data_IF_415452388938
#
_entry.id   IF_415452388938
#
_cell.length_a   1.000
_cell.length_b   1.000
_cell.length_c   1.000
_cell.angle_alpha   90.00
_cell.angle_beta   90.00
_cell.angle_gamma   90.00
#
_symmetry.space_group_name_H-M   'P 1'
#
loop_
_entity.id
_entity.type
_entity.pdbx_description
1 polymer ?
#
# COMPACT_ATOMS: atom_id res chain seq x y z
N UNK A 1 3.48 5.73 -22.16
CA UNK A 1 3.91 4.85 -21.54
C UNK A 1 3.48 4.36 -19.79
N UNK A 2 1.51 4.84 -19.53
CA UNK A 2 1.42 4.86 -18.25
C UNK A 2 -0.01 4.00 -18.54
N UNK A 3 -0.43 3.30 -19.24
CA UNK A 3 -1.59 2.53 -19.41
C UNK A 3 -1.81 0.90 -19.70
N UNK A 4 -1.32 0.24 -18.18
CA UNK A 4 -1.35 -1.40 -18.32
C UNK A 4 -1.82 -1.84 -17.03
N UNK A 5 -1.15 -1.23 -16.09
CA UNK A 5 -2.08 -1.84 -14.72
C UNK A 5 -3.08 -0.95 -14.80
N UNK A 6 -3.34 -0.12 -14.74
CA UNK A 6 -4.41 0.81 -14.99
C UNK A 6 -5.81 0.18 -15.22
N UNK A 7 -5.77 -0.32 -16.38
CA UNK A 7 -6.99 -1.08 -17.14
C UNK A 7 -6.51 -2.54 -16.60
N UNK A 8 -6.14 -3.10 -15.93
CA UNK A 8 -6.01 -3.71 -14.91
C UNK A 8 -6.81 -3.71 -13.49
N UNK A 9 -6.28 -2.56 -13.13
CA UNK A 9 -6.91 -1.94 -12.02
C UNK A 9 -8.13 -1.60 -12.01
N UNK A 10 -9.11 -1.73 -13.35
CA UNK A 10 -10.80 -0.97 -13.89
C UNK A 10 -10.58 0.40 -13.75
N UNK A 11 -9.57 1.18 -13.49
CA UNK A 11 -9.60 2.74 -14.17
C UNK A 11 -9.33 3.65 -15.07
N UNK A 12 -8.77 2.79 -16.29
CA UNK A 12 -8.93 3.43 -17.63
C UNK A 12 -9.83 2.90 -19.13
N UNK A 13 -10.11 3.58 -19.61
CA UNK A 13 -11.16 3.09 -20.80
C UNK A 13 -9.91 3.11 -22.01
N UNK A 14 -10.50 2.23 -22.99
CA UNK A 14 -9.60 1.47 -23.53
C UNK A 14 -8.73 2.51 -25.14
N UNK A 15 -7.63 1.84 -24.94
CA UNK A 15 -6.97 1.79 -26.30
C UNK A 15 -5.31 0.90 -25.56
N UNK A 16 -5.43 0.08 -26.67
CA UNK A 16 -4.21 -1.36 -26.83
C UNK A 16 -2.59 -0.36 -26.90
N UNK A 17 -1.58 -0.91 -26.01
CA UNK A 17 -0.54 -0.83 -26.38
C UNK A 17 0.33 -1.89 -25.75
N UNK A 18 1.39 -3.30 -26.36
CA UNK A 18 1.85 -3.98 -25.77
C UNK A 18 2.83 -4.15 -24.82
N UNK A 19 2.65 -4.85 -23.32
CA UNK A 19 3.13 -4.77 -22.57
C UNK A 19 4.45 -5.34 -22.46
N UNK A 20 5.26 -4.89 -21.70
CA UNK A 20 6.76 -5.34 -21.62
C UNK A 20 6.78 -6.56 -20.78
N UNK A 21 7.81 -7.69 -21.27
CA UNK A 21 7.70 -8.72 -20.40
C UNK A 21 7.86 -8.89 -18.61
N UNK A 22 8.17 -8.23 -18.21
CA UNK A 22 8.31 -8.36 -16.86
C UNK A 22 6.94 -8.00 -16.56
N UNK A 23 6.25 -6.84 -16.99
CA UNK A 23 4.66 -6.86 -16.70
C UNK A 23 3.89 -7.93 -17.15
N UNK A 24 4.04 -8.28 -18.25
CA UNK A 24 3.40 -9.43 -18.55
C UNK A 24 3.82 -10.83 -17.38
N UNK A 25 4.84 -11.13 -17.02
CA UNK A 25 5.06 -12.38 -16.04
C UNK A 25 4.57 -11.85 -14.71
N UNK A 26 3.94 -11.03 -14.65
CA UNK A 26 2.82 -10.00 -13.55
C UNK A 26 1.63 -10.04 -13.53
N UNK A 27 1.63 -10.03 -14.80
CA UNK A 27 0.20 -9.85 -14.90
C UNK A 27 -0.27 -11.58 -15.66
N UNK A 28 0.56 -12.53 -15.52
CA UNK A 28 0.35 -13.76 -15.63
C UNK A 28 -0.01 -14.62 -14.29
N UNK A 29 1.14 -13.75 -13.30
CA UNK A 29 1.17 -14.35 -12.05
C UNK A 29 -0.20 -13.78 -11.37
N UNK A 30 -0.74 -12.63 -11.63
CA UNK A 30 -2.16 -12.02 -10.89
C UNK A 30 -3.53 -12.53 -11.87
N UNK A 31 -3.38 -12.97 -12.87
CA UNK A 31 -4.22 -13.70 -13.59
C UNK A 31 -4.80 -14.88 -13.37
N UNK A 32 -3.72 -15.60 -12.25
CA UNK A 32 -3.91 -16.95 -12.13
C UNK A 32 -5.09 -16.63 -10.69
N UNK A 33 -5.48 -15.35 -10.23
CA UNK A 33 -6.19 -14.67 -9.19
C UNK A 33 -7.23 -14.62 -9.70
N UNK A 34 -8.73 -14.54 -9.15
CA UNK A 34 -9.68 -13.97 -9.31
C UNK A 34 -9.64 -12.52 -10.10
N UNK A 35 -10.15 -12.20 -10.71
CA UNK A 35 -9.82 -10.73 -11.22
C UNK A 35 -9.98 -9.47 -9.70
N UNK A 36 -11.44 -9.95 -9.18
CA UNK A 36 -11.46 -9.12 -7.91
C UNK A 36 -10.51 -9.41 -6.70
N UNK A 37 -9.74 -10.45 -6.26
CA UNK A 37 -8.91 -10.45 -5.69
C UNK A 37 -7.54 -9.95 -6.32
N UNK A 38 -7.32 -10.31 -7.12
CA UNK A 38 -5.70 -9.30 -7.91
C UNK A 38 -6.19 -7.75 -8.01
N UNK A 39 -7.14 -7.26 -8.01
CA UNK A 39 -7.30 -5.54 -8.46
C UNK A 39 -7.37 -5.19 -6.99
N UNK A 40 -7.71 -6.27 -5.58
CA UNK A 40 -7.42 -5.93 -4.22
C UNK A 40 -6.47 -5.62 -3.85
N UNK A 41 -5.51 -6.07 -4.33
CA UNK A 41 -4.18 -6.89 -3.94
C UNK A 41 -3.14 -5.32 -4.33
N UNK A 42 -3.62 -5.36 -5.65
CA UNK A 42 -2.90 -3.76 -6.51
C UNK A 42 -3.10 -2.82 -5.70
N UNK A 43 -4.14 -2.60 -5.13
CA UNK A 43 -5.40 -1.71 -4.34
C UNK A 43 -4.11 -1.18 -3.00
N UNK A 44 -3.91 -2.50 -2.16
CA UNK A 44 -3.36 -2.84 -0.87
C UNK A 44 -2.16 -2.71 -1.32
N UNK A 45 -1.35 -2.90 -2.10
CA UNK A 45 0.45 -2.45 -2.04
C UNK A 45 0.81 -1.22 -2.41
N UNK A 46 -0.55 -0.74 -3.13
CA UNK A 46 -0.16 0.77 -3.51
C UNK A 46 -0.32 1.38 -2.86
N UNK A 47 -1.63 1.55 -1.74
CA UNK A 47 -1.35 1.98 -0.52
C UNK A 47 -0.37 1.32 0.58
N UNK A 48 0.25 0.58 0.42
CA UNK A 48 1.50 0.68 1.34
C UNK A 48 2.56 1.20 1.09
N UNK A 49 2.71 1.36 -0.69
CA UNK A 49 3.90 1.84 -1.26
C UNK A 49 4.11 3.84 -0.81
N UNK A 50 2.21 4.43 -0.76
CA UNK A 50 1.76 5.46 -0.82
C UNK A 50 2.65 5.70 0.92
N UNK A 51 2.20 5.28 1.42
CA UNK A 51 2.66 5.37 3.02
C UNK A 51 4.19 5.41 3.24
N UNK A 52 4.59 4.16 2.86
CA UNK A 52 5.94 4.19 2.99
C UNK A 52 7.14 4.83 2.40
N UNK A 53 6.55 5.85 0.85
CA UNK A 53 7.19 7.10 0.24
C UNK A 53 7.04 8.25 1.22
N UNK A 54 6.29 8.92 1.94
CA UNK A 54 5.45 9.72 1.85
C UNK A 54 6.37 10.85 3.04
N UNK A 55 7.79 9.94 2.85
CA UNK A 55 8.76 11.02 3.59
C UNK A 55 10.12 10.95 2.10
N UNK A 56 9.14 10.73 0.99
CA UNK A 56 10.44 10.26 -0.01
C UNK A 56 11.44 9.35 -0.16
N UNK A 57 11.72 8.55 1.18
CA UNK A 57 12.22 7.78 0.87
C UNK A 57 11.31 6.15 0.90
N UNK A 58 12.36 4.88 0.93
CA UNK A 58 11.60 3.61 1.04
C UNK A 58 12.61 2.78 1.41
N UNK A 59 12.42 2.28 2.97
CA UNK A 59 13.73 1.32 3.31
C UNK A 59 14.37 0.04 2.86
N UNK A 60 14.61 -0.62 2.51
CA UNK A 60 15.15 -2.45 2.66
C UNK A 60 14.19 -2.82 3.80
N UNK A 61 14.15 -2.43 4.46
CA UNK A 61 13.27 -2.70 5.92
C UNK A 61 11.59 -2.50 5.35
N UNK A 62 11.04 -1.75 5.20
CA UNK A 62 10.13 -0.78 4.99
C UNK A 62 9.54 -1.65 3.73
N UNK A 63 10.52 -2.33 2.71
CA UNK A 63 10.09 -3.13 1.63
C UNK A 63 9.65 -4.77 1.74
N UNK A 64 10.77 -4.97 2.87
CA UNK A 64 10.61 -6.26 3.18
C UNK A 64 9.43 -6.41 3.92
N UNK A 65 8.48 -5.90 4.59
CA UNK A 65 7.51 -6.02 5.57
C UNK A 65 6.48 -5.87 4.58
N UNK A 66 6.54 -4.82 3.52
CA UNK A 66 5.84 -5.03 2.50
C UNK A 66 5.53 -5.81 1.68
N UNK A 67 6.69 -6.79 1.42
CA UNK A 67 6.33 -7.92 0.57
C UNK A 67 5.91 -9.33 1.31
N UNK A 68 6.18 -9.17 2.61
CA UNK A 68 5.88 -10.45 3.56
C UNK A 68 4.27 -10.29 3.94
N UNK A 69 3.78 -8.39 3.75
CA UNK A 69 2.01 -8.25 3.74
C UNK A 69 1.45 -8.64 2.42
N UNK A 70 2.26 -8.52 1.60
CA UNK A 70 1.54 -8.69 0.32
C UNK A 70 1.61 -10.35 0.11
N UNK A 71 2.08 -11.09 0.52
CA UNK A 71 2.17 -12.46 0.15
C UNK A 71 1.32 -13.08 1.11
N UNK A 72 1.39 -12.11 2.21
CA UNK A 72 0.52 -13.23 3.28
C UNK A 72 -1.38 -12.99 3.25
N UNK A 73 -1.53 -11.28 2.83
CA UNK A 73 -2.67 -10.58 2.46
C UNK A 73 -2.92 -11.08 0.77
N UNK A 74 -2.00 -11.68 0.30
CA UNK A 74 -2.63 -12.15 -1.08
C UNK A 74 -2.63 -13.92 -1.53
N UNK A 75 -2.13 -14.37 -0.18
CA UNK A 75 -1.86 -15.67 -0.85
C UNK A 75 -1.01 -15.84 -1.48
N UNK A 76 -0.72 -15.55 -2.19
CA UNK A 76 0.51 -15.40 -3.39
C UNK A 76 1.80 -15.89 -2.93
N UNK A 77 2.61 -16.58 -3.69
CA UNK A 77 3.88 -17.01 -3.23
C UNK A 77 4.91 -15.77 -3.64
N UNK A 78 6.08 -15.69 -2.68
CA UNK A 78 7.04 -14.63 -2.12
C UNK A 78 7.34 -13.88 -3.19
N UNK A 79 7.75 -14.42 -4.31
CA UNK A 79 8.49 -14.11 -6.04
C UNK A 79 7.54 -13.07 -6.24
N UNK A 80 6.26 -13.49 -6.09
CA UNK A 80 5.16 -12.91 -7.30
C UNK A 80 4.51 -11.67 -5.99
N UNK A 81 4.61 -11.69 -4.83
CA UNK A 81 4.99 -10.23 -3.46
C UNK A 81 5.88 -9.30 -3.91
N UNK A 82 7.05 -9.80 -4.31
CA UNK A 82 8.22 -9.12 -4.75
C UNK A 82 7.91 -8.77 -5.74
N UNK A 83 7.53 -8.80 -7.09
CA UNK A 83 7.08 -8.37 -7.71
C UNK A 83 6.28 -6.89 -7.96
N UNK A 84 5.12 -7.82 -7.20
CA UNK A 84 4.04 -6.60 -6.69
C UNK A 84 4.20 -5.63 -5.85
N UNK A 85 4.83 -5.34 -5.00
CA UNK A 85 5.83 -4.87 -4.18
C UNK A 85 6.81 -4.06 -4.94
N UNK A 86 7.37 -4.24 -5.93
CA UNK A 86 8.70 -3.21 -7.08
C UNK A 86 7.57 -2.60 -7.82
N UNK A 87 6.31 -3.21 -8.42
CA UNK A 87 5.84 -1.98 -8.90
C UNK A 87 4.95 -1.06 -8.14
N UNK A 88 4.33 -1.40 -6.92
CA UNK A 88 3.46 -0.32 -6.10
C UNK A 88 5.04 0.45 -6.23
N UNK A 89 6.15 0.46 -5.20
CA UNK A 89 6.83 1.42 -5.20
C UNK A 89 7.41 2.41 -6.39
N UNK A 90 7.46 1.84 -7.58
CA UNK A 90 6.86 2.80 -8.78
C UNK A 90 5.95 3.39 -9.26
N UNK A 91 4.79 2.47 -8.78
CA UNK A 91 4.13 3.50 -9.13
C UNK A 91 3.85 4.94 -8.08
N UNK A 92 3.93 4.92 -7.18
CA UNK A 92 4.31 5.66 -5.65
C UNK A 92 5.10 7.06 -6.41
N UNK A 93 6.16 6.61 -7.35
CA UNK A 93 7.43 7.15 -7.82
C UNK A 93 6.86 8.08 -9.05
N UNK A 94 5.40 7.21 -9.69
CA UNK A 94 4.87 8.08 -10.85
C UNK A 94 3.84 8.72 -10.50
N UNK A 95 3.21 8.30 -9.42
CA UNK A 95 2.01 9.01 -9.18
C UNK A 95 2.25 10.02 -8.38
N UNK A 96 1.92 11.48 -8.65
CA UNK A 96 1.36 12.48 -7.64
C UNK A 96 0.84 13.12 -7.97
N UNK A 97 -0.71 12.80 -7.19
CA UNK A 97 -1.60 14.15 -7.24
C UNK A 97 -2.74 13.21 -6.70
N UNK A 98 -3.73 13.30 -7.90
CA UNK A 98 -5.44 13.13 -7.81
C UNK A 98 -5.60 11.20 -7.80
N UNK A 99 -4.90 10.67 -8.29
CA UNK A 99 -5.16 9.29 -8.86
C UNK A 99 -4.76 8.46 -7.17
N UNK A 100 -4.10 8.96 -6.40
CA UNK A 100 -3.91 8.38 -4.95
C UNK A 100 -5.05 8.27 -3.98
N UNK A 101 -5.59 9.49 -4.45
CA UNK A 101 -7.20 9.40 -3.62
C UNK A 101 -7.76 8.56 -4.15
N UNK A 102 -8.15 8.27 -5.32
CA UNK A 102 -9.07 7.63 -6.07
C UNK A 102 -9.01 5.65 -5.71
N UNK A 103 -7.33 5.68 -5.56
CA UNK A 103 -7.22 4.13 -5.12
C UNK A 103 -7.70 3.96 -3.72
N UNK A 104 -7.65 4.37 -2.71
CA UNK A 104 -7.99 4.72 -1.83
C UNK A 104 -9.77 4.50 -1.05
N UNK A 105 -10.06 5.47 -1.86
CA UNK A 105 -11.74 5.61 -2.04
C UNK A 105 -12.09 4.42 -2.53
N UNK A 106 -11.68 3.77 -3.62
CA UNK A 106 -11.94 2.62 -4.31
C UNK A 106 -11.66 1.41 -3.65
N UNK A 107 -10.50 1.26 -2.68
CA UNK A 107 -10.42 0.00 -2.10
C UNK A 107 -11.53 0.31 -0.70
N UNK A 108 -12.05 1.64 -0.10
CA UNK A 108 -12.78 1.72 1.04
C UNK A 108 -14.27 1.50 0.62
N UNK A 109 -14.33 1.64 -0.81
CA UNK A 109 -15.72 1.17 -1.37
C UNK A 109 -15.75 -0.53 -1.49
N UNK A 110 -14.96 -1.41 -1.86
CA UNK A 110 -15.06 -2.77 -1.88
C UNK A 110 -14.81 -3.42 -0.68
N UNK A 111 -14.00 -2.97 0.15
CA UNK A 111 -13.29 -3.38 1.46
C UNK A 111 -14.32 -3.36 2.48
N UNK A 112 -14.61 -4.63 3.59
CA UNK A 112 -15.37 -4.53 4.59
C UNK A 112 -14.94 -3.98 5.52
N UNK A 113 -15.46 -3.51 6.79
CA UNK A 113 -15.03 -2.86 7.73
C UNK A 113 -13.19 -3.25 8.22
N UNK A 114 -13.45 -4.50 8.31
CA UNK A 114 -12.37 -5.33 9.34
C UNK A 114 -11.33 -5.55 8.35
N UNK A 115 -11.12 -5.59 6.71
CA UNK A 115 -10.65 -5.50 6.08
C UNK A 115 -9.62 -3.63 6.02
N UNK A 116 -10.29 -2.65 6.56
CA UNK A 116 -10.14 -1.79 5.85
C UNK A 116 -8.96 -1.68 7.43
N UNK A 117 -9.92 -1.88 8.58
CA UNK A 117 -8.76 -2.01 10.03
C UNK A 117 -7.46 -2.71 9.72
N UNK A 118 -7.69 -3.57 8.92
CA UNK A 118 -6.59 -4.90 9.13
C UNK A 118 -5.10 -3.97 7.79
N UNK A 119 -6.14 -2.94 6.87
CA UNK A 119 -5.31 -2.49 5.96
C UNK A 119 -4.40 -1.40 6.63
N UNK A 120 -4.99 -0.29 7.79
CA UNK A 120 -4.18 0.23 8.57
C UNK A 120 -3.41 0.17 9.49
N UNK A 121 -3.48 -1.05 10.28
CA UNK A 121 -2.39 -1.81 10.83
C UNK A 121 -1.14 -2.43 9.39
N UNK A 122 -1.59 -2.78 8.52
CA UNK A 122 -0.53 -2.53 7.78
C UNK A 122 0.13 -1.87 7.62
N UNK A 123 -0.31 -0.90 7.24
CA UNK A 123 0.26 0.36 6.93
C UNK A 123 1.27 1.27 8.38
N UNK A 124 0.22 0.89 9.45
CA UNK A 124 1.56 1.11 10.76
C UNK A 124 2.31 0.28 10.62
N UNK A 125 2.36 -1.25 10.28
CA UNK A 125 3.86 -2.40 10.67
C UNK A 125 4.52 -1.97 9.22
N UNK A 126 4.31 -1.36 8.35
CA UNK A 126 5.66 -0.87 7.41
C UNK A 126 6.14 0.96 7.89
N UNK A 127 5.42 1.35 8.43
CA UNK A 127 6.16 3.31 8.55
C UNK A 127 7.01 2.71 10.20
N UNK A 128 6.56 1.09 11.08
CA UNK A 128 7.08 1.08 12.19
C UNK A 128 8.49 -0.12 12.01
N UNK A 129 8.61 -0.41 10.26
CA UNK A 129 9.83 -1.09 10.20
C UNK A 129 11.29 -1.30 10.77
N UNK A 130 11.84 0.17 11.09
CA UNK A 130 12.49 0.75 11.45
C UNK A 130 12.75 0.80 12.71
N UNK A 131 11.71 0.63 13.52
CA UNK A 131 11.12 1.18 15.05
C UNK A 131 11.07 2.93 15.14
N UNK A 132 11.06 3.53 14.24
CA UNK A 132 10.32 5.08 14.09
C UNK A 132 9.48 5.30 13.32
N UNK A 133 8.21 6.01 13.00
CA UNK A 133 7.04 6.28 12.38
C UNK A 133 7.69 7.82 11.90
N UNK A 134 7.57 8.03 10.56
CA UNK A 134 8.10 9.39 10.33
C UNK A 134 6.66 10.09 10.52
N UNK A 135 6.94 11.53 10.79
CA UNK A 135 5.37 12.72 10.87
C UNK A 135 4.64 12.56 9.55
N UNK A 136 5.62 12.14 8.50
CA UNK A 136 5.13 12.69 6.82
C UNK A 136 4.29 10.98 7.21
N UNK A 137 4.83 10.12 7.05
CA UNK A 137 4.23 8.40 6.93
C UNK A 137 2.50 9.00 8.29
N UNK A 138 2.70 9.18 9.53
CA UNK A 138 1.72 9.43 10.32
C UNK A 138 1.09 10.11 9.54
N UNK A 139 1.22 11.48 9.25
CA UNK A 139 0.03 11.93 7.99
C UNK A 139 -0.51 11.51 6.94
N UNK A 140 0.16 10.73 6.09
CA UNK A 140 -0.37 9.88 5.33
C UNK A 140 -0.92 8.63 5.82
N UNK A 141 -1.19 8.04 6.80
CA UNK A 141 -1.88 7.32 7.23
C UNK A 141 -3.37 7.16 7.83
N UNK A 142 -2.96 8.66 8.16
CA UNK A 142 -4.60 9.36 8.51
C UNK A 142 -4.75 9.79 7.47
N UNK A 143 -4.36 10.42 6.07
CA UNK A 143 -5.24 11.27 4.90
C UNK A 143 -6.14 9.64 4.12
N UNK A 144 -4.82 8.52 4.40
CA UNK A 144 -5.99 6.94 3.59
C UNK A 144 -7.09 6.73 4.60
N UNK A 145 -6.76 6.79 6.20
CA UNK A 145 -7.98 6.34 7.35
C UNK A 145 -9.02 7.32 6.74
N UNK A 146 -9.08 8.76 6.38
CA UNK A 146 -9.89 9.57 6.14
C UNK A 146 -10.77 9.15 5.05
N UNK A 147 -10.16 8.93 3.88
CA UNK A 147 -10.32 8.10 2.65
C UNK A 147 -10.97 7.12 2.60
N UNK A 148 -10.80 5.92 3.57
CA UNK A 148 -10.78 4.87 3.81
C UNK A 148 -12.79 4.95 4.22
N UNK A 149 -12.68 6.03 4.80
CA UNK A 149 -13.83 6.44 6.14
C UNK A 149 -13.85 5.77 7.37
N UNK A 150 -12.71 5.57 7.93
CA UNK A 150 -12.70 4.86 8.99
C UNK A 150 -12.70 5.86 9.82
N UNK A 151 -13.25 5.54 11.33
CA UNK A 151 -13.69 6.75 12.74
C UNK A 151 -12.24 6.77 13.14
N UNK A 152 -11.90 7.93 13.65
CA UNK A 152 -10.64 8.55 13.96
C UNK A 152 -10.23 8.18 15.55
N UNK A 153 -11.37 7.50 16.56
CA UNK A 153 -11.15 6.64 17.38
C UNK A 153 -10.47 5.14 17.33
N UNK A 154 -10.87 4.65 16.00
CA UNK A 154 -10.22 3.35 15.49
C UNK A 154 -9.14 3.85 15.24
N UNK A 155 -9.07 4.58 14.24
CA UNK A 155 -7.55 4.70 14.08
C UNK A 155 -6.64 5.38 14.89
N UNK A 156 -6.84 6.10 16.82
CA UNK A 156 -6.35 6.38 17.61
C UNK A 156 -6.18 5.26 18.10
N UNK A 157 -6.91 4.17 18.39
CA UNK A 157 -6.87 2.68 18.87
C UNK A 157 -5.94 1.92 18.21
N UNK A 158 -5.55 1.89 16.65
CA UNK A 158 -4.69 1.54 16.35
C UNK A 158 -3.01 2.08 16.25
N UNK A 159 -2.98 3.03 16.07
CA UNK A 159 -1.65 3.90 16.85
C UNK A 159 -0.95 3.68 17.90
N UNK A 160 -2.10 3.49 18.82
CA UNK A 160 -1.95 3.09 20.38
C UNK A 160 -0.79 1.97 20.52
N UNK A 161 -1.15 0.75 19.38
CA UNK A 161 -0.06 -0.66 19.09
C UNK A 161 1.17 -0.05 18.91
N UNK A 162 1.48 1.00 18.29
CA UNK A 162 2.67 1.30 17.87
C UNK A 162 3.29 2.85 18.43
N UNK A 163 2.82 2.27 20.00
CA UNK A 163 3.26 3.89 20.77
C UNK A 163 4.58 3.65 20.98
N UNK A 164 5.75 2.89 21.09
CA UNK A 164 6.82 2.86 21.09
C UNK A 164 7.96 3.60 19.61
N UNK A 165 7.03 3.16 18.83
CA UNK A 165 8.02 3.78 17.37
C UNK A 165 6.91 5.31 16.68
N UNK A 166 6.31 5.99 17.54
CA UNK A 166 5.38 6.91 17.13
C UNK A 166 6.51 8.29 17.69
N UNK A 167 6.43 9.78 16.08
CA UNK A 167 7.08 10.40 16.63
C UNK A 167 7.50 10.86 17.75
N UNK A 168 8.51 11.82 18.13
CA UNK A 168 8.24 12.68 18.98
C UNK A 168 8.77 11.18 20.69
N UNK A 169 8.20 10.15 20.83
CA UNK A 169 9.20 9.31 21.73
C UNK A 169 10.04 8.33 21.30
N UNK A 170 10.61 8.19 20.08
CA UNK A 170 12.07 7.62 19.87
C UNK A 170 12.87 8.27 19.89
N UNK A 171 12.38 9.62 19.57
CA UNK A 171 13.69 10.82 20.17
C UNK A 171 14.16 10.68 21.32
N UNK A 172 13.40 10.85 22.38
CA UNK A 172 13.80 10.45 24.14
C UNK A 172 14.68 9.52 24.45
N UNK A 173 14.25 8.34 23.91
CA UNK A 173 14.94 7.22 24.04
C UNK A 173 16.57 7.29 23.64
N UNK A 174 16.56 8.12 22.79
CA UNK A 174 18.22 8.29 22.47
C UNK A 174 19.31 9.04 23.27
N UNK A 175 18.65 9.82 24.37
CA UNK A 175 19.50 10.90 25.22
C UNK A 175 19.79 9.84 26.69
#
# INVERSE_FOLDING_TARGET
>A
MKSLIWSWLGLDRPDAIETPATLRGLLEALARLEPERARYIARFSCLLGRVAHADQHVSPAETQVMETLVEAEGGIPREQAMLVVGLAKSSSLLFAGTEDFIIARDFGASATHQQKLALLRCLFAVSAAEANISIAEEREIHRIARELRVEQSEVVALRLEYRTQLPGLADRARE
#
